data_IF_915695783296
#
_entry.id   IF_915695783296
#
_cell.length_a   1.000
_cell.length_b   1.000
_cell.length_c   1.000
_cell.angle_alpha   90.00
_cell.angle_beta   90.00
_cell.angle_gamma   90.00
#
_symmetry.space_group_name_H-M   'P 1'
#
loop_
_entity.id
_entity.type
_entity.pdbx_description
1 polymer ?
#
# COMPACT_ATOMS: atom_id res chain seq x y z
N UNK A 1 -21.82 -13.59 13.53
CA UNK A 1 -21.71 -12.60 14.23
C UNK A 1 -21.55 -11.49 13.94
N UNK A 2 -22.11 -10.57 13.95
CA UNK A 2 -22.39 -8.89 14.17
C UNK A 2 -20.89 -8.71 15.13
N UNK A 3 -20.09 -8.00 14.68
CA UNK A 3 -19.14 -7.07 15.69
C UNK A 3 -19.49 -5.47 15.89
N UNK A 4 -19.96 -5.00 14.56
CA UNK A 4 -20.66 -3.52 14.96
C UNK A 4 -21.82 -3.62 14.19
N UNK A 5 -22.88 -3.60 14.61
CA UNK A 5 -24.29 -3.55 14.34
C UNK A 5 -24.21 -2.36 12.82
N UNK A 6 -24.64 -2.82 11.75
CA UNK A 6 -24.42 -2.24 10.64
C UNK A 6 -23.15 -1.62 10.03
N UNK A 7 -22.17 -1.52 10.52
CA UNK A 7 -20.66 -1.13 10.06
C UNK A 7 -20.04 -2.56 9.97
N UNK A 8 -20.04 -3.35 10.96
CA UNK A 8 -18.96 -5.06 10.77
C UNK A 8 -19.91 -6.08 10.57
N UNK A 9 -20.03 -6.96 10.57
CA UNK A 9 -20.09 -6.46 8.59
C UNK A 9 -20.71 -5.48 7.93
N UNK A 10 -20.21 -4.73 6.62
CA UNK A 10 -20.90 -3.15 6.80
C UNK A 10 -22.41 -3.77 6.22
N UNK A 11 -23.56 -2.87 6.84
CA UNK A 11 -24.64 -3.34 6.15
C UNK A 11 -24.76 -2.90 4.67
N UNK A 12 -26.12 -2.79 3.48
CA UNK A 12 -25.82 -2.23 2.12
C UNK A 12 -25.85 -0.73 2.78
N UNK A 13 -26.52 -0.27 3.57
CA UNK A 13 -26.76 1.53 3.49
C UNK A 13 -24.59 1.73 3.99
N UNK A 14 -24.53 1.28 5.04
CA UNK A 14 -22.90 1.48 5.04
C UNK A 14 -22.45 1.17 4.11
N UNK A 15 -22.30 0.05 3.33
CA UNK A 15 -21.59 -0.06 1.87
C UNK A 15 -21.70 1.05 0.95
N UNK A 16 -23.10 1.43 0.45
CA UNK A 16 -23.20 2.33 -0.49
C UNK A 16 -22.67 3.64 -0.06
N UNK A 17 -22.93 3.64 0.82
CA UNK A 17 -22.24 5.37 2.04
C UNK A 17 -20.78 5.07 1.56
N UNK A 18 -19.74 4.25 2.16
CA UNK A 18 -18.41 3.88 2.16
C UNK A 18 -18.32 4.21 0.59
N UNK A 19 -18.51 3.37 -0.11
CA UNK A 19 -17.95 3.19 -1.57
C UNK A 19 -18.08 4.33 -2.49
N UNK A 20 -19.62 5.30 -2.24
CA UNK A 20 -19.93 6.48 -2.69
C UNK A 20 -18.42 7.80 -2.48
N UNK A 21 -18.35 7.93 -0.95
CA UNK A 21 -17.45 8.69 0.17
C UNK A 21 -16.14 8.63 -0.60
N UNK A 22 -15.54 7.91 -0.47
CA UNK A 22 -14.28 6.60 -0.52
C UNK A 22 -14.18 7.46 -2.15
N UNK A 23 -14.48 7.22 -2.83
CA UNK A 23 -13.89 7.76 -4.29
C UNK A 23 -13.70 9.16 -4.16
N UNK A 24 -14.48 10.07 -3.47
CA UNK A 24 -13.74 11.46 -3.64
C UNK A 24 -12.36 11.55 -2.58
N UNK A 25 -11.82 11.03 -2.12
CA UNK A 25 -10.19 10.70 -1.70
C UNK A 25 -9.45 11.30 -2.15
N UNK A 26 -9.03 11.44 -3.68
CA UNK A 26 -8.07 12.34 -4.09
C UNK A 26 -8.32 13.65 -4.14
N UNK A 27 -9.39 14.70 -3.55
CA UNK A 27 -9.73 15.59 -3.16
C UNK A 27 -8.87 15.60 -2.00
N UNK A 28 -8.60 14.97 -0.87
CA UNK A 28 -8.13 15.63 0.18
C UNK A 28 -6.85 15.29 0.17
N UNK A 29 -6.70 14.77 -1.04
CA UNK A 29 -4.59 14.17 -1.60
C UNK A 29 -4.22 15.91 -2.05
N UNK A 30 -5.36 16.25 -2.60
CA UNK A 30 -4.97 17.61 -3.22
C UNK A 30 -4.04 18.87 -2.17
N UNK A 31 -4.33 18.56 -1.12
CA UNK A 31 -3.28 19.30 -0.18
C UNK A 31 -1.70 18.45 -0.41
N UNK A 32 -1.71 17.03 -0.12
CA UNK A 32 -0.13 16.89 -0.72
C UNK A 32 0.63 16.75 -1.90
N UNK A 33 -0.08 17.98 -2.48
CA UNK A 33 0.52 18.38 -4.11
C UNK A 33 1.08 19.83 -3.88
N UNK A 34 0.42 20.10 -2.54
CA UNK A 34 0.92 21.82 -2.24
C UNK A 34 1.77 21.84 -1.03
N UNK A 35 2.17 20.59 -0.35
CA UNK A 35 2.97 20.37 0.52
C UNK A 35 3.92 19.16 0.66
N UNK A 36 5.04 19.05 1.25
CA UNK A 36 6.13 17.92 0.96
C UNK A 36 5.33 17.38 2.41
N UNK A 37 4.75 18.13 3.46
CA UNK A 37 5.13 17.89 4.31
C UNK A 37 4.02 16.29 5.09
N UNK A 38 5.10 15.07 5.32
CA UNK A 38 3.94 13.80 5.30
C UNK A 38 5.39 13.39 6.20
N UNK A 39 5.15 13.66 7.65
CA UNK A 39 5.65 13.16 9.07
C UNK A 39 5.51 11.60 9.19
N UNK A 40 6.69 10.84 8.44
CA UNK A 40 7.00 9.49 7.88
C UNK A 40 8.15 9.63 7.22
N UNK A 41 9.02 8.61 7.02
CA UNK A 41 10.22 7.53 6.54
C UNK A 41 11.16 9.37 6.44
N UNK A 42 11.38 9.65 5.18
CA UNK A 42 12.18 10.68 4.97
C UNK A 42 11.87 12.16 5.69
N UNK A 43 10.06 12.43 5.87
CA UNK A 43 10.41 13.72 6.08
C UNK A 43 9.50 13.10 7.42
N UNK A 44 9.87 12.34 8.35
CA UNK A 44 9.71 12.13 9.94
C UNK A 44 10.48 13.49 10.31
N UNK A 45 9.71 13.47 11.35
CA UNK A 45 9.88 14.56 12.27
C UNK A 45 10.33 14.17 14.16
N UNK A 46 10.87 15.31 14.64
CA UNK A 46 10.94 14.70 16.03
C UNK A 46 9.75 15.35 16.63
N UNK A 47 9.30 14.56 17.45
CA UNK A 47 7.48 14.67 18.25
C UNK A 47 7.55 13.76 18.99
N UNK A 48 6.54 14.54 20.54
CA UNK A 48 6.37 13.29 21.64
C UNK A 48 5.22 12.49 20.97
N UNK A 49 4.34 12.93 20.07
CA UNK A 49 3.17 12.25 19.33
C UNK A 49 3.80 11.23 18.55
N UNK A 50 4.94 10.71 18.27
CA UNK A 50 5.92 10.00 17.50
C UNK A 50 5.70 8.70 17.89
N UNK A 51 5.25 7.41 16.76
CA UNK A 51 5.16 6.23 17.34
C UNK A 51 6.22 5.49 16.64
N UNK A 52 6.96 3.96 17.52
CA UNK A 52 8.10 3.55 16.51
C UNK A 52 7.57 3.34 15.04
N UNK A 53 8.39 3.39 13.92
CA UNK A 53 8.24 3.15 12.80
C UNK A 53 7.45 2.05 12.62
N UNK A 54 8.57 0.99 13.18
CA UNK A 54 7.34 -0.52 12.52
C UNK A 54 6.38 -1.13 13.31
N UNK A 55 5.88 -0.46 14.44
CA UNK A 55 4.84 -0.45 15.32
C UNK A 55 3.37 0.12 14.44
N UNK A 56 3.69 1.41 14.18
CA UNK A 56 3.31 2.64 13.63
C UNK A 56 2.53 1.86 12.10
N UNK A 57 3.71 1.77 11.62
CA UNK A 57 3.01 1.20 10.10
C UNK A 57 2.56 -0.68 10.13
N UNK A 58 2.57 -1.15 11.29
CA UNK A 58 2.08 -2.71 11.44
C UNK A 58 0.55 -2.33 12.10
N UNK A 59 0.05 -1.30 12.60
CA UNK A 59 -1.21 -0.80 13.50
C UNK A 59 -1.93 0.21 12.45
N UNK A 60 -1.11 0.91 11.29
CA UNK A 60 -2.06 1.33 10.75
C UNK A 60 -2.60 0.96 9.81
N UNK A 61 -1.75 -0.56 9.02
CA UNK A 61 -2.17 -1.59 7.79
C UNK A 61 -3.22 -2.54 8.01
N UNK A 62 -2.74 -2.85 9.36
CA UNK A 62 -3.90 -4.32 9.99
C UNK A 62 -5.54 -3.42 9.57
N UNK A 63 -6.08 -2.86 9.67
CA UNK A 63 -7.59 -2.67 9.80
C UNK A 63 -8.37 -3.52 8.40
N UNK A 64 -7.36 -2.96 7.42
CA UNK A 64 -8.05 -3.03 6.47
C UNK A 64 -7.79 -4.53 5.91
N UNK A 65 -7.03 -5.45 6.21
CA UNK A 65 -6.69 -6.72 6.45
C UNK A 65 -7.83 -7.46 7.26
N UNK A 66 -8.21 -6.72 8.57
CA UNK A 66 -8.87 -7.46 9.19
C UNK A 66 -10.16 -7.62 8.45
N UNK A 67 -10.63 -6.38 8.43
CA UNK A 67 -12.12 -5.24 8.04
C UNK A 67 -12.53 -6.69 6.58
N UNK A 68 -11.78 -6.91 5.48
CA UNK A 68 -12.07 -7.84 4.72
C UNK A 68 -11.75 -9.40 4.81
N UNK A 69 -11.04 -9.53 5.33
CA UNK A 69 -11.17 -10.56 6.30
C UNK A 69 -12.36 -11.64 6.87
N UNK A 70 -12.70 -10.51 7.73
CA UNK A 70 -14.38 -10.67 8.54
C UNK A 70 -15.21 -10.59 7.99
N UNK A 71 -15.10 -9.53 6.76
CA UNK A 71 -16.87 -9.65 6.08
C UNK A 71 -16.69 -10.23 5.26
N UNK A 72 -15.98 -11.24 4.60
CA UNK A 72 -15.79 -12.13 3.72
C UNK A 72 -16.22 -13.69 4.19
N UNK A 73 -16.06 -13.48 5.60
CA UNK A 73 -16.79 -14.83 6.72
C UNK A 73 -17.77 -14.88 7.25
N UNK A 74 -18.23 -13.41 7.41
CA UNK A 74 -19.47 -13.08 7.71
C UNK A 74 -20.48 -12.72 7.09
N UNK A 75 -20.13 -12.31 6.48
CA UNK A 75 -21.23 -10.91 5.41
C UNK A 75 -22.17 -12.26 4.56
N UNK A 76 -21.92 -12.79 3.98
CA UNK A 76 -22.58 -13.94 3.30
C UNK A 76 -24.02 -14.32 4.16
N UNK A 77 -23.41 -15.11 5.31
CA UNK A 77 -24.36 -15.69 5.92
C UNK A 77 -25.45 -14.27 6.01
N UNK A 78 -24.97 -13.08 7.00
CA UNK A 78 -26.10 -12.11 7.12
C UNK A 78 -27.10 -11.58 5.63
N UNK A 79 -26.37 -11.95 4.17
CA UNK A 79 -26.92 -11.67 2.93
C UNK A 79 -27.68 -12.96 2.36
N UNK A 80 -28.20 -13.79 3.48
CA UNK A 80 -28.50 -15.56 2.94
C UNK A 80 -27.86 -15.64 1.93
N UNK A 81 -26.69 -15.34 1.50
CA UNK A 81 -25.82 -16.23 0.64
C UNK A 81 -25.32 -17.57 0.89
N UNK A 82 -25.74 -18.46 0.23
CA UNK A 82 -25.01 -19.87 1.17
C UNK A 82 -23.59 -20.14 0.75
N UNK A 83 -23.40 -19.66 -0.49
CA UNK A 83 -22.14 -19.75 -0.92
C UNK A 83 -21.07 -18.80 -1.79
N UNK A 84 -20.47 -18.19 -1.76
CA UNK A 84 -19.63 -17.13 -2.30
C UNK A 84 -19.12 -17.52 -3.59
N UNK A 85 -19.52 -17.24 -4.90
CA UNK A 85 -18.33 -17.29 -5.81
C UNK A 85 -16.91 -17.62 -6.07
N UNK A 86 -16.31 -18.78 -7.08
CA UNK A 86 -14.70 -18.71 -6.47
C UNK A 86 -14.33 -17.26 -6.74
N UNK A 87 -14.64 -16.31 -7.35
CA UNK A 87 -13.86 -15.43 -7.63
C UNK A 87 -13.62 -13.98 -6.95
N UNK A 88 -14.93 -14.51 -6.16
CA UNK A 88 -15.05 -13.32 -4.23
C UNK A 88 -14.08 -13.75 -3.82
N UNK A 89 -13.74 -15.29 -3.75
CA UNK A 89 -12.54 -15.97 -2.94
C UNK A 89 -10.82 -15.25 -3.12
N UNK A 90 -10.73 -15.60 -4.69
CA UNK A 90 -10.17 -15.07 -4.96
C UNK A 90 -9.34 -13.80 -4.91
N UNK A 91 -10.50 -12.63 -5.28
CA UNK A 91 -10.08 -11.18 -4.63
C UNK A 91 -10.30 -11.13 -3.13
N UNK A 92 -10.16 -11.51 -2.20
CA UNK A 92 -10.43 -11.54 -1.05
C UNK A 92 -9.07 -12.00 -0.86
N UNK A 93 -8.42 -13.28 -1.61
CA UNK A 93 -7.32 -14.44 -1.12
C UNK A 93 -5.85 -13.16 -1.16
N UNK A 94 -6.01 -12.81 -2.57
CA UNK A 94 -5.05 -11.65 -3.20
C UNK A 94 -4.77 -10.43 -2.16
N UNK A 95 -6.35 -9.62 -1.96
CA UNK A 95 -6.18 -9.13 -0.91
C UNK A 95 -5.72 -9.18 0.74
N UNK A 96 -5.74 -10.58 0.98
CA UNK A 96 -5.55 -10.73 2.20
C UNK A 96 -4.24 -11.01 2.02
N UNK A 97 -3.43 -11.38 1.24
CA UNK A 97 -1.95 -11.79 0.47
C UNK A 97 -1.22 -10.36 0.83
N UNK A 98 -1.59 -9.55 -0.08
CA UNK A 98 -0.99 -8.28 -0.29
C UNK A 98 -0.63 -7.88 1.65
N UNK A 99 -2.09 -7.55 2.13
CA UNK A 99 -1.63 -7.15 3.38
C UNK A 99 -1.17 -7.92 4.95
N UNK A 100 -0.97 -9.12 3.93
CA UNK A 100 -0.10 -9.78 5.20
C UNK A 100 1.40 -9.39 5.40
N UNK A 101 1.97 -9.49 3.81
CA UNK A 101 2.94 -8.97 3.02
C UNK A 101 3.32 -7.51 4.31
N UNK A 102 2.18 -6.45 3.47
CA UNK A 102 2.42 -5.42 4.01
C UNK A 102 2.09 -4.93 5.32
N UNK A 103 1.15 -5.24 6.09
CA UNK A 103 1.25 -5.26 7.20
C UNK A 103 1.85 -5.52 8.53
N UNK A 104 2.39 -6.90 8.26
CA UNK A 104 3.11 -7.49 9.01
C UNK A 104 4.45 -8.13 8.41
N UNK A 105 4.85 -8.62 7.50
CA UNK A 105 5.82 -9.18 6.76
C UNK A 105 6.85 -7.84 6.41
N UNK A 106 6.69 -6.77 5.86
CA UNK A 106 7.15 -5.91 5.63
C UNK A 106 7.70 -4.67 6.71
N UNK A 107 7.23 -4.21 7.86
CA UNK A 107 7.90 -3.79 9.04
C UNK A 107 8.68 -4.85 9.44
N UNK A 108 8.61 -6.37 9.12
CA UNK A 108 9.37 -7.39 10.39
C UNK A 108 10.63 -6.90 9.43
N UNK A 109 10.56 -6.77 8.09
CA UNK A 109 11.94 -6.89 7.51
C UNK A 109 12.57 -6.53 7.32
N UNK A 110 12.21 -4.78 7.98
CA UNK A 110 12.51 -3.60 7.66
C UNK A 110 13.71 -3.68 8.65
N UNK A 111 15.03 -3.16 8.19
CA UNK A 111 16.29 -3.03 9.28
C UNK A 111 16.40 -2.14 9.97
N UNK A 112 15.75 -0.65 9.75
CA UNK A 112 15.28 0.47 10.49
C UNK A 112 13.95 0.96 9.85
N UNK A 113 13.55 1.52 10.62
CA UNK A 113 11.99 2.14 9.69
C UNK A 113 11.87 4.37 11.04
N UNK A 114 12.21 5.09 10.17
CA UNK A 114 11.73 5.98 11.18
C UNK A 114 10.69 6.22 12.02
N UNK A 115 10.50 7.34 12.87
CA UNK A 115 9.22 7.00 13.51
C UNK A 115 8.13 8.15 12.85
N UNK A 116 7.28 7.22 12.36
CA UNK A 116 5.60 7.92 12.36
C UNK A 116 4.73 8.62 13.05
N UNK A 117 4.12 10.16 12.84
CA UNK A 117 4.28 11.01 13.34
C UNK A 117 2.69 10.02 13.86
N UNK A 118 1.45 10.02 14.84
CA UNK A 118 0.58 9.74 15.02
C UNK A 118 -0.58 10.20 14.51
N UNK A 119 -0.43 11.84 13.61
CA UNK A 119 -1.62 12.05 12.66
C UNK A 119 -1.38 11.40 11.84
N UNK A 120 0.00 10.93 11.15
CA UNK A 120 -0.02 10.47 9.80
C UNK A 120 -0.35 8.64 9.63
N UNK A 121 -0.47 8.20 11.45
CA UNK A 121 -0.76 6.75 11.71
C UNK A 121 -2.39 6.79 11.22
N UNK A 122 -3.32 7.83 12.34
CA UNK A 122 -4.76 7.70 12.17
C UNK A 122 -5.35 8.01 11.07
N UNK A 123 -4.47 8.86 10.03
CA UNK A 123 -5.19 8.86 8.70
C UNK A 123 -5.30 7.96 7.77
N UNK A 124 -3.88 7.09 7.79
CA UNK A 124 -3.54 5.72 7.06
C UNK A 124 -4.56 5.16 7.76
N UNK A 125 -4.97 4.44 8.88
CA UNK A 125 -6.06 3.97 9.75
C UNK A 125 -7.42 4.57 9.24
N UNK A 126 -7.94 5.58 9.09
CA UNK A 126 -9.41 6.12 8.37
C UNK A 126 -9.21 5.31 7.00
N UNK A 127 -8.13 5.79 6.18
CA UNK A 127 -8.16 5.14 4.93
C UNK A 127 -8.65 3.74 4.55
N UNK A 128 -7.71 3.11 5.55
CA UNK A 128 -7.31 1.16 5.51
C UNK A 128 -8.93 0.71 5.99
N UNK A 129 -9.62 1.64 6.76
CA UNK A 129 -11.09 1.04 7.18
C UNK A 129 -11.94 1.82 6.15
N UNK A 130 -11.56 2.91 5.33
CA UNK A 130 -12.84 3.12 4.23
C UNK A 130 -12.39 1.77 3.35
N UNK A 131 -11.58 1.92 3.07
CA UNK A 131 -10.81 0.98 1.82
C UNK A 131 -11.16 -0.84 2.24
N UNK A 132 -11.02 -1.36 3.48
CA UNK A 132 -11.33 -2.61 3.60
C UNK A 132 -13.20 -2.21 3.81
N UNK A 133 -13.47 -1.62 4.22
CA UNK A 133 -15.10 -1.98 4.30
C UNK A 133 -15.55 -1.70 2.53
N UNK A 134 -15.04 -1.03 2.07
CA UNK A 134 -15.62 -1.09 0.63
C UNK A 134 -15.29 -2.49 -0.41
N UNK A 135 -13.95 -2.95 -0.09
CA UNK A 135 -13.40 -4.37 -0.77
C UNK A 135 -13.98 -5.50 -0.49
N UNK A 136 -14.26 -5.09 1.28
CA UNK A 136 -14.90 -6.51 1.85
C UNK A 136 -16.37 -6.56 1.68
N UNK A 137 -16.66 -5.46 2.15
CA UNK A 137 -18.48 -5.46 1.41
C UNK A 137 -18.55 -5.97 -0.05
N UNK A 138 -17.77 -5.78 -1.24
CA UNK A 138 -17.81 -5.81 -2.50
C UNK A 138 -17.69 -7.76 -2.40
N UNK A 139 -16.49 -7.96 -1.93
CA UNK A 139 -16.24 -9.63 -2.13
C UNK A 139 -16.79 -10.56 -1.11
N UNK A 140 -17.47 -9.93 -0.04
CA UNK A 140 -18.12 -10.56 0.75
C UNK A 140 -19.77 -10.51 0.60
N UNK A 141 -20.61 -9.99 -0.76
CA UNK A 141 -21.86 -10.35 -1.41
C UNK A 141 -22.73 -9.32 -1.84
N UNK A 142 -22.22 -7.80 -1.50
CA UNK A 142 -22.90 -6.70 -1.62
C UNK A 142 -22.63 -6.14 -3.45
N UNK A 143 -21.61 -6.84 -4.10
CA UNK A 143 -21.05 -6.24 -5.42
C UNK A 143 -21.20 -7.62 -6.37
N UNK A 144 -20.74 -8.48 -5.60
CA UNK A 144 -20.73 -9.62 -6.65
C UNK A 144 -21.20 -10.97 -5.89
N UNK A 145 -22.42 -11.05 -5.69
CA UNK A 145 -22.50 -12.00 -5.01
C UNK A 145 -23.33 -13.42 -5.66
N UNK A 146 -23.41 -13.34 -6.83
CA UNK A 146 -23.79 -14.98 -7.78
C UNK A 146 -22.75 -15.46 -8.41
N UNK A 147 -23.12 -16.64 -8.97
CA UNK A 147 -22.12 -17.29 -10.32
C UNK A 147 -22.30 -16.89 -11.55
N UNK A 148 -23.60 -15.88 -11.80
CA UNK A 148 -23.89 -15.21 -13.15
C UNK A 148 -22.96 -14.01 -13.24
N UNK A 149 -22.71 -13.22 -12.06
CA UNK A 149 -22.22 -12.09 -12.39
C UNK A 149 -20.84 -12.31 -13.08
N UNK A 150 -20.27 -13.61 -12.51
CA UNK A 150 -18.82 -13.88 -12.92
C UNK A 150 -19.15 -14.78 -14.00
N UNK A 151 -19.99 -14.86 -14.20
CA UNK A 151 -20.31 -15.73 -16.18
C UNK A 151 -19.49 -14.47 -16.97
N UNK A 152 -18.70 -16.10 -17.72
CA UNK A 152 -17.76 -15.51 -18.87
C UNK A 152 -16.33 -14.71 -18.94
N UNK A 153 -16.06 -14.12 -17.59
CA UNK A 153 -14.99 -13.74 -16.79
C UNK A 153 -13.85 -14.22 -16.61
N UNK A 154 -13.58 -15.64 -16.69
CA UNK A 154 -12.22 -15.93 -16.63
C UNK A 154 -11.25 -15.78 -17.03
N UNK A 155 -11.36 -15.53 -18.33
CA UNK A 155 -9.93 -14.75 -18.88
C UNK A 155 -9.55 -13.34 -18.79
N UNK A 156 -10.61 -12.69 -17.84
CA UNK A 156 -10.33 -11.26 -17.44
C UNK A 156 -9.54 -11.71 -16.00
N UNK A 157 -10.13 -12.52 -15.00
CA UNK A 157 -9.57 -12.90 -14.30
C UNK A 157 -7.99 -13.52 -14.15
N UNK A 158 -8.12 -14.24 -15.15
CA UNK A 158 -6.81 -14.82 -15.28
C UNK A 158 -5.69 -13.91 -15.65
N UNK A 159 -6.13 -13.24 -16.51
CA UNK A 159 -5.14 -11.20 -16.53
C UNK A 159 -4.51 -11.11 -15.84
N UNK A 160 -5.75 -10.68 -15.05
CA UNK A 160 -5.79 -9.62 -13.68
C UNK A 160 -4.92 -10.50 -12.61
N UNK A 161 -5.12 -11.84 -12.64
CA UNK A 161 -4.47 -12.05 -11.59
C UNK A 161 -2.60 -12.50 -11.89
N UNK A 162 -2.61 -12.91 -13.03
CA UNK A 162 -0.73 -13.06 -13.99
C UNK A 162 -0.49 -11.74 -13.33
N UNK A 163 -0.82 -10.62 -13.72
CA UNK A 163 -0.63 -9.04 -14.05
C UNK A 163 -0.54 -8.35 -12.36
N UNK A 164 -1.24 -8.93 -11.73
CA UNK A 164 -1.75 -8.46 -9.81
C UNK A 164 -0.43 -9.81 -8.91
N UNK A 165 0.09 -10.59 -9.77
CA UNK A 165 1.02 -11.69 -8.81
C UNK A 165 2.44 -11.48 -9.55
N UNK A 166 2.76 -10.58 -10.98
CA UNK A 166 3.55 -10.15 -11.31
C UNK A 166 4.49 -8.55 -10.48
N UNK A 167 2.85 -7.92 -10.43
CA UNK A 167 3.35 -7.08 -9.44
C UNK A 167 3.85 -6.83 -8.23
N UNK A 168 2.99 -7.76 -7.72
CA UNK A 168 3.09 -7.77 -6.11
C UNK A 168 4.77 -8.36 -6.31
N UNK A 169 5.17 -9.48 -6.83
CA UNK A 169 6.47 -9.96 -6.85
C UNK A 169 7.44 -8.58 -7.11
N UNK A 170 7.11 -7.77 -7.91
CA UNK A 170 8.03 -6.47 -8.29
C UNK A 170 8.06 -5.80 -7.10
N UNK A 171 7.24 -5.21 -6.48
CA UNK A 171 6.95 -4.41 -5.46
C UNK A 171 7.54 -5.23 -4.48
N UNK A 172 7.92 -6.52 -3.91
CA UNK A 172 8.48 -6.86 -2.89
C UNK A 172 10.10 -6.93 -3.15
N UNK A 173 10.48 -7.28 -4.39
CA UNK A 173 12.01 -7.46 -4.90
C UNK A 173 12.68 -5.93 -4.89
N UNK A 174 11.29 -5.04 -5.26
CA UNK A 174 12.51 -3.55 -5.12
C UNK A 174 12.47 -2.99 -3.59
N UNK A 175 11.33 -3.58 -2.87
CA UNK A 175 11.27 -2.95 -1.62
C UNK A 175 12.61 -3.76 -0.86
N UNK A 176 12.55 -5.07 -0.94
CA UNK A 176 14.09 -5.72 -0.60
C UNK A 176 15.31 -5.30 -1.15
N UNK A 177 15.39 -4.46 -2.62
CA UNK A 177 16.63 -3.68 -2.76
C UNK A 177 17.08 -2.54 -2.01
N UNK A 178 15.85 -1.79 -1.49
CA UNK A 178 15.78 -0.70 -0.49
C UNK A 178 16.25 -0.94 0.70
N UNK A 179 15.91 -2.01 1.39
CA UNK A 179 16.36 -3.08 2.69
C UNK A 179 17.46 -3.07 2.34
N UNK A 180 18.34 -3.75 1.30
CA UNK A 180 19.55 -4.33 1.37
C UNK A 180 20.57 -3.06 1.21
N UNK A 181 19.97 -1.74 0.57
CA UNK A 181 20.82 -0.53 1.02
C UNK A 181 20.86 -0.34 2.79
N UNK A 182 20.02 -0.04 3.00
CA UNK A 182 19.69 -0.17 4.55
C UNK A 182 20.83 -1.01 5.48
N UNK A 183 20.68 -2.34 5.16
CA UNK A 183 21.48 -3.08 5.55
C UNK A 183 22.93 -2.56 5.76
N UNK A 184 23.70 -2.43 4.53
CA UNK A 184 24.80 -2.31 4.11
C UNK A 184 25.02 -1.12 4.36
N UNK A 185 24.24 0.06 4.50
CA UNK A 185 24.80 1.20 5.15
C UNK A 185 24.97 1.20 6.65
N UNK A 186 24.30 0.09 7.78
CA UNK A 186 24.57 0.07 8.80
C UNK A 186 25.66 -0.95 9.35
N UNK A 187 25.80 -1.91 8.10
CA UNK A 187 27.02 -2.49 8.20
C UNK A 187 28.41 -1.99 8.38
N UNK A 188 28.33 -0.97 7.41
CA UNK A 188 29.90 -0.12 7.27
C UNK A 188 29.50 1.15 8.43
N UNK A 189 28.82 1.44 9.18
CA UNK A 189 28.98 2.14 10.67
C UNK A 189 29.12 1.49 11.77
N UNK A 190 28.40 0.20 11.77
CA UNK A 190 29.08 -0.36 12.70
C UNK A 190 30.78 -1.12 12.49
N UNK A 191 31.15 -1.17 11.33
CA UNK A 191 32.39 -1.61 11.13
C UNK A 191 33.45 -0.07 11.35
N UNK A 192 32.81 1.03 10.98
CA UNK A 192 33.58 2.46 11.26
C UNK A 192 33.66 2.63 12.81
N UNK A 193 32.38 2.48 13.64
CA UNK A 193 32.28 2.82 14.95
C UNK A 193 33.41 1.57 15.76
N UNK A 194 33.69 0.81 15.43
CA UNK A 194 33.92 -0.42 16.13
C UNK A 194 35.61 0.08 15.33
N UNK A 195 36.57 0.24 14.24
CA UNK A 195 37.53 0.86 14.43
C UNK A 195 37.87 1.91 14.75
N UNK A 196 37.03 3.17 15.37
CA UNK A 196 37.15 4.20 16.32
C UNK A 196 37.41 3.83 17.95
N UNK A 197 36.74 3.00 18.15
CA UNK A 197 36.73 2.62 19.67
C UNK A 197 35.29 3.36 20.04
N UNK A 198 34.53 3.80 19.58
CA UNK A 198 33.60 5.01 19.37
C UNK A 198 32.20 4.10 19.64
N UNK A 199 31.17 4.30 20.99
CA UNK A 199 29.99 3.55 20.67
C UNK A 199 29.30 4.02 19.83
N UNK A 200 28.42 3.42 18.84
CA UNK A 200 27.11 3.67 17.97
C UNK A 200 26.32 4.31 18.66
N UNK A 201 26.95 6.00 18.54
CA UNK A 201 26.14 7.13 18.63
C UNK A 201 25.00 7.10 17.53
N UNK A 202 24.13 6.88 17.45
CA UNK A 202 22.76 7.18 16.31
C UNK A 202 23.39 6.40 14.77
N UNK A 203 22.65 5.84 14.09
CA UNK A 203 22.10 5.52 12.73
C UNK A 203 22.24 6.73 11.99
N UNK A 204 23.00 7.64 11.71
CA UNK A 204 23.25 8.38 10.41
C UNK A 204 22.73 7.97 9.16
N UNK A 205 21.47 8.09 8.76
CA UNK A 205 20.67 8.11 7.60
C UNK A 205 21.68 8.03 6.27
N UNK A 206 22.51 7.11 6.18
CA UNK A 206 23.24 7.42 4.96
C UNK A 206 22.40 6.40 3.48
N UNK A 207 21.93 7.54 2.91
CA UNK A 207 21.20 7.25 1.57
C UNK A 207 22.06 6.43 0.68
N UNK A 208 21.37 6.16 -0.08
CA UNK A 208 22.00 5.56 -1.39
C UNK A 208 21.12 5.89 -2.58
N UNK A 209 21.34 5.70 -4.13
CA UNK A 209 20.74 5.65 -5.22
C UNK A 209 20.56 4.23 -5.28
N UNK A 210 19.69 3.52 -5.34
CA UNK A 210 19.47 2.37 -5.83
C UNK A 210 19.61 2.12 -7.25
N UNK A 211 19.56 0.79 -7.71
CA UNK A 211 20.56 0.64 -9.13
C UNK A 211 19.77 -1.06 -10.06
N UNK A 212 18.97 -1.30 -9.25
CA UNK A 212 18.52 -2.91 -9.56
C UNK A 212 17.18 -2.68 -9.92
N UNK A 213 17.10 -3.67 -11.06
CA UNK A 213 15.64 -3.73 -11.70
C UNK A 213 15.23 -2.52 -12.65
N UNK A 214 14.13 -2.24 -12.07
CA UNK A 214 13.03 -0.97 -12.64
C UNK A 214 13.86 0.41 -12.28
N UNK A 215 14.81 0.16 -10.83
CA UNK A 215 15.73 1.70 -10.55
C UNK A 215 16.73 2.09 -11.89
N UNK A 216 16.59 1.29 -12.30
CA UNK A 216 17.44 2.00 -13.43
C UNK A 216 16.47 3.34 -14.61
N UNK A 217 15.35 2.55 -14.66
CA UNK A 217 14.57 3.81 -15.49
C UNK A 217 13.32 4.71 -14.30
N UNK A 218 13.19 4.24 -13.22
CA UNK A 218 12.29 5.39 -12.28
C UNK A 218 13.12 5.23 -10.57
N UNK A 219 12.37 5.97 -10.24
CA UNK A 219 13.15 6.32 -8.53
C UNK A 219 12.25 5.31 -7.46
N UNK A 220 10.88 5.10 -7.80
CA UNK A 220 9.78 4.71 -7.03
C UNK A 220 9.54 3.46 -7.60
N UNK A 221 10.03 2.69 -8.48
CA UNK A 221 9.29 0.99 -8.94
C UNK A 221 8.79 0.45 -7.87
N UNK A 222 8.76 0.65 -6.62
CA UNK A 222 7.87 -0.67 -5.61
C UNK A 222 6.41 0.29 -5.55
N UNK A 223 6.38 1.66 -6.03
CA UNK A 223 4.37 2.26 -6.09
C UNK A 223 4.09 1.90 -7.25
N UNK A 224 5.28 1.93 -8.40
CA UNK A 224 4.61 1.55 -9.71
C UNK A 224 4.62 0.08 -10.08
N UNK A 225 5.04 -0.95 -9.31
CA UNK A 225 4.75 -2.45 -9.02
C UNK A 225 3.36 -2.17 -7.96
N UNK A 226 2.95 -1.51 -7.20
CA UNK A 226 1.83 -1.56 -6.48
C UNK A 226 0.56 -1.15 -7.62
N UNK A 227 0.85 -0.04 -8.19
CA UNK A 227 -0.33 0.59 -8.83
C UNK A 227 -0.31 -0.58 -9.89
N UNK A 228 0.58 -1.54 -10.30
CA UNK A 228 0.28 -2.61 -11.47
C UNK A 228 -0.58 -3.72 -10.76
N UNK A 229 -0.53 -3.95 -9.62
CA UNK A 229 -0.95 -5.07 -8.75
C UNK A 229 -2.45 -4.13 -8.74
N UNK A 230 -2.88 -3.30 -7.93
CA UNK A 230 -4.17 -2.55 -7.77
C UNK A 230 -5.15 -2.80 -9.27
N UNK A 231 -3.98 -2.16 -10.74
CA UNK A 231 -4.88 -2.64 -11.78
C UNK A 231 -5.37 -3.84 -11.98
N UNK A 232 -4.53 -4.85 -12.01
CA UNK A 232 -4.37 -6.49 -12.19
C UNK A 232 -5.84 -6.49 -11.49
N UNK A 233 -5.94 -6.23 -9.68
CA UNK A 233 -6.94 -6.26 -9.08
C UNK A 233 -7.93 -6.00 -9.14
N UNK A 234 -8.52 -4.77 -10.02
CA UNK A 234 -9.42 -4.06 -10.53
C UNK A 234 -10.20 -4.87 -11.73
N UNK A 235 -8.80 -5.40 -12.67
CA UNK A 235 -9.25 -6.02 -13.53
C UNK A 235 -9.96 -7.67 -13.60
N UNK A 236 -9.54 -8.15 -12.24
CA UNK A 236 -10.48 -9.04 -11.71
C UNK A 236 -11.69 -8.96 -12.10
N UNK A 237 -12.06 -7.71 -10.69
CA UNK A 237 -13.30 -7.48 -10.05
C UNK A 237 -14.37 -6.78 -11.61
N UNK A 238 -13.60 -6.47 -12.53
CA UNK A 238 -14.44 -5.96 -13.94
C UNK A 238 -14.49 -4.43 -13.52
N UNK A 239 -14.87 -3.91 -14.67
CA UNK A 239 -15.01 -2.46 -14.82
C UNK A 239 -15.60 -1.61 -14.23
N UNK A 240 -17.01 -2.44 -13.43
CA UNK A 240 -18.36 -1.97 -12.95
C UNK A 240 -17.40 -2.27 -11.03
N UNK A 241 -16.47 -3.17 -10.83
CA UNK A 241 -16.31 -3.05 -9.46
C UNK A 241 -15.32 -1.65 -9.00
N UNK A 242 -16.46 -0.84 -8.93
CA UNK A 242 -16.13 0.35 -8.02
C UNK A 242 -14.97 0.57 -7.01
N UNK A 243 -15.36 -0.60 -6.52
CA UNK A 243 -14.10 -0.73 -5.01
C UNK A 243 -12.56 -0.38 -5.02
N UNK A 244 -12.51 -1.09 -5.95
CA UNK A 244 -11.17 -1.55 -6.66
C UNK A 244 -10.36 -0.58 -7.62
N UNK A 245 -11.39 0.25 -8.12
CA UNK A 245 -10.86 0.85 -9.30
C UNK A 245 -10.67 2.51 -8.13
N UNK A 246 -11.65 2.47 -6.96
CA UNK A 246 -11.03 3.41 -6.42
C UNK A 246 -10.01 3.62 -5.34
N UNK A 247 -9.69 2.36 -4.96
CA UNK A 247 -8.41 2.07 -4.43
C UNK A 247 -7.21 2.77 -5.03
N UNK A 248 -6.93 2.12 -6.50
CA UNK A 248 -6.18 2.06 -7.45
C UNK A 248 -5.58 3.47 -7.84
N UNK A 249 -7.06 4.51 -7.94
CA UNK A 249 -6.80 5.85 -8.04
C UNK A 249 -6.36 6.73 -6.86
N UNK A 250 -6.77 6.25 -5.45
CA UNK A 250 -6.66 6.69 -4.38
C UNK A 250 -5.10 6.35 -3.90
N UNK A 251 -4.33 5.35 -4.59
CA UNK A 251 -2.64 4.57 -4.41
C UNK A 251 -2.54 6.23 -5.63
N UNK A 252 -2.60 6.01 -6.53
CA UNK A 252 -1.98 7.38 -7.78
C UNK A 252 -2.32 8.20 -7.01
N UNK A 253 -2.90 8.77 -6.74
CA UNK A 253 -3.62 10.30 -5.80
C UNK A 253 -2.19 10.57 -5.11
N UNK A 254 -2.13 9.58 -3.74
CA UNK A 254 -1.48 9.29 -2.60
C UNK A 254 0.21 9.49 -2.94
N UNK A 255 0.28 8.29 -4.09
CA UNK A 255 2.00 8.58 -4.09
C UNK A 255 2.42 8.96 -5.15
N UNK A 256 1.67 9.64 -6.47
CA UNK A 256 2.28 10.44 -7.11
C UNK A 256 2.81 11.66 -6.96
N UNK A 257 2.52 12.69 -6.08
CA UNK A 257 3.19 13.36 -5.04
C UNK A 257 4.29 13.06 -4.91
N UNK A 258 4.24 11.94 -3.61
CA UNK A 258 5.04 11.13 -2.73
C UNK A 258 6.55 11.05 -3.71
N UNK A 259 6.21 10.60 -5.05
CA UNK A 259 7.31 9.91 -5.53
C UNK A 259 7.98 11.58 -6.57
N UNK A 260 7.26 12.64 -6.47
CA UNK A 260 7.65 13.73 -6.94
C UNK A 260 8.51 14.31 -6.16
N UNK A 261 8.43 14.40 -5.04
CA UNK A 261 9.05 15.06 -3.98
C UNK A 261 10.18 14.71 -3.70
N UNK A 262 9.85 12.79 -3.65
CA UNK A 262 11.26 11.82 -3.27
C UNK A 262 11.97 12.40 -4.33
N UNK A 263 12.09 12.70 -5.83
CA UNK A 263 12.76 12.77 -7.17
C UNK A 263 13.44 14.22 -6.56
N UNK A 264 12.71 15.13 -6.41
CA UNK A 264 13.18 16.33 -5.83
C UNK A 264 14.52 16.87 -5.06
N UNK A 265 13.97 15.19 -3.99
CA UNK A 265 14.87 15.17 -2.61
C UNK A 265 16.13 14.35 -3.11
N UNK A 266 16.34 13.48 -4.28
CA UNK A 266 17.46 12.68 -4.78
C UNK A 266 18.22 13.33 -5.28
N UNK A 267 17.73 14.58 -6.26
CA UNK A 267 18.30 15.60 -7.11
C UNK A 267 19.12 16.65 -6.38
N UNK A 268 18.10 16.66 -4.57
CA UNK A 268 19.00 17.91 -4.18
C UNK A 268 19.99 17.32 -3.57
N UNK A 269 19.64 15.84 -2.82
CA UNK A 269 20.83 15.04 -2.30
C UNK A 269 22.01 14.80 -2.83
N UNK A 270 21.84 14.30 -4.17
CA UNK A 270 22.95 13.28 -5.03
C UNK A 270 23.23 14.24 -5.91
N UNK A 271 22.63 15.30 -6.69
CA UNK A 271 22.97 15.79 -7.66
C UNK A 271 22.15 15.80 -8.81
N UNK A 272 21.79 16.12 -10.02
CA UNK A 272 20.69 15.74 -11.06
C UNK A 272 21.60 14.63 -11.62
N UNK A 273 23.06 15.13 -12.20
CA UNK A 273 23.59 14.16 -12.56
C UNK A 273 23.84 13.00 -12.47
N UNK A 274 24.51 12.40 -10.79
CA UNK A 274 24.08 11.26 -10.33
C UNK A 274 22.64 10.74 -10.76
N UNK A 275 21.54 11.50 -10.22
CA UNK A 275 19.80 11.21 -10.91
C UNK A 275 19.92 10.25 -12.15
N UNK A 276 20.51 11.11 -12.97
CA UNK A 276 20.77 10.90 -14.44
C UNK A 276 18.88 10.88 -15.36
N UNK A 277 19.09 10.39 -16.59
CA UNK A 277 17.44 10.21 -16.69
C UNK A 277 16.22 9.52 -16.11
N UNK A 278 16.69 8.95 -14.85
CA UNK A 278 15.70 8.38 -14.29
C UNK A 278 14.30 9.39 -13.67
N UNK A 279 12.81 8.92 -13.91
CA UNK A 279 11.70 9.54 -13.81
C UNK A 279 11.36 9.08 -12.23
N UNK A 280 10.33 9.45 -12.03
CA UNK A 280 9.73 9.66 -10.40
C UNK A 280 9.42 7.99 -10.26
N UNK A 281 8.29 7.84 -11.25
CA UNK A 281 7.25 6.37 -10.80
C UNK A 281 7.28 6.12 -12.36
N UNK A 282 6.27 6.87 -13.43
CA UNK A 282 6.71 5.70 -14.87
C UNK A 282 7.74 6.12 -16.03
N UNK A 283 8.31 5.21 -16.13
CA UNK A 283 9.68 4.95 -16.96
C UNK A 283 9.14 5.34 -18.14
N UNK A 284 9.97 6.64 -18.93
CA UNK A 284 10.35 7.26 -19.34
C UNK A 284 8.92 8.59 -20.21
N UNK A 285 8.29 8.50 -18.60
CA UNK A 285 7.45 9.53 -18.89
C UNK A 285 7.50 10.66 -17.47
N UNK A 286 7.34 9.91 -16.10
CA UNK A 286 7.34 11.03 -15.10
C UNK A 286 8.17 10.33 -13.63
#
# INVERSE_FOLDING_TARGET
>A
MTLIPGILPPSRQTYDFVVNTFQYFPLFTAVQWITDFYPSGKTSIDSALNIPGKIGWAVMETPGLAIVLYSVLTLPAELGIKELPWANYTMAALYVLHYIYRAWVYPLLQPTMSPIHLGTVLSAIAFNIFNGLSIGGFVGGHGAPSQAYWAGSAYRIEIGMVIWGWSLMGNIFHDDDLREIRRSALRIQKEKAQKEGKAVEGVEKVYMIPKNGLFHYILFPHYFCEWLEWAGFWAIGGLHCVPARTFLFNEIATMLPRALAGKRWYEQKFGKERVGGRKAIIPGLI
#
